data_IF_294776358330
#
_entry.id   IF_294776358330
#
_cell.length_a   1.000
_cell.length_b   1.000
_cell.length_c   1.000
_cell.angle_alpha   90.00
_cell.angle_beta   90.00
_cell.angle_gamma   90.00
#
_symmetry.space_group_name_H-M   'P 1'
#
loop_
_entity.id
_entity.type
_entity.pdbx_description
1 polymer ?
#
# COMPACT_ATOMS: atom_id res chain seq x y z
N UNK A 1 20.43 -4.61 -6.53
CA UNK A 1 20.46 -3.20 -6.13
C UNK A 1 19.97 -2.69 -7.21
N UNK A 2 20.80 -3.07 -8.74
CA UNK A 2 20.05 -2.58 -9.88
C UNK A 2 18.57 -2.45 -10.22
N UNK A 3 18.18 -3.69 -9.78
CA UNK A 3 16.39 -3.80 -9.60
C UNK A 3 15.59 -2.24 -9.32
N UNK A 4 15.83 -2.02 -7.96
CA UNK A 4 15.20 -0.82 -7.70
C UNK A 4 15.53 0.49 -7.91
N UNK A 5 17.13 0.88 -8.50
CA UNK A 5 17.11 1.89 -9.30
C UNK A 5 16.75 1.96 -10.70
N UNK A 6 16.63 0.81 -11.13
CA UNK A 6 16.02 0.95 -12.47
C UNK A 6 14.51 1.06 -12.60
N UNK A 7 13.63 -0.08 -11.28
CA UNK A 7 12.31 0.60 -10.94
C UNK A 7 12.06 2.21 -10.90
N UNK A 8 12.47 2.68 -10.35
CA UNK A 8 12.65 3.82 -10.02
C UNK A 8 13.02 4.96 -11.41
N UNK A 9 13.91 4.33 -12.51
CA UNK A 9 14.06 5.48 -13.80
C UNK A 9 12.97 4.99 -14.65
N UNK A 10 12.58 3.87 -15.09
CA UNK A 10 11.37 3.61 -15.24
C UNK A 10 10.03 3.96 -14.96
N UNK A 11 10.08 4.00 -13.94
CA UNK A 11 8.91 5.26 -12.94
C UNK A 11 8.60 6.17 -13.39
N UNK A 12 9.96 6.84 -13.44
CA UNK A 12 9.93 8.42 -13.83
C UNK A 12 10.07 8.68 -15.33
N UNK A 13 10.24 7.71 -16.28
CA UNK A 13 10.36 8.08 -18.09
C UNK A 13 9.25 7.16 -18.07
N UNK A 14 8.25 6.21 -17.63
CA UNK A 14 7.11 6.42 -18.09
C UNK A 14 6.03 7.38 -17.88
N UNK A 15 6.44 8.15 -16.68
CA UNK A 15 5.55 9.68 -16.01
C UNK A 15 5.84 10.51 -17.33
N UNK A 16 7.01 10.49 -17.66
CA UNK A 16 7.38 11.92 -18.90
C UNK A 16 6.97 11.82 -20.04
N UNK A 17 6.84 10.08 -20.31
CA UNK A 17 6.70 9.78 -21.90
C UNK A 17 5.04 9.69 -21.73
N UNK A 18 4.26 9.42 -20.97
CA UNK A 18 2.80 9.35 -20.62
C UNK A 18 2.34 11.05 -20.15
N UNK A 19 2.93 11.96 -20.03
CA UNK A 19 2.74 13.27 -20.05
C UNK A 19 2.88 14.23 -21.14
N UNK A 20 3.98 13.26 -21.90
CA UNK A 20 4.13 14.09 -22.97
C UNK A 20 2.86 13.48 -24.27
N UNK A 21 2.30 12.32 -24.26
CA UNK A 21 1.59 11.54 -25.14
C UNK A 21 0.08 12.35 -25.05
N UNK A 22 0.16 12.50 -23.39
CA UNK A 22 -1.47 13.16 -22.84
C UNK A 22 -1.20 14.49 -23.92
N UNK A 23 -0.02 15.30 -23.77
CA UNK A 23 -0.07 16.99 -23.99
C UNK A 23 -0.38 17.00 -25.76
N UNK A 24 0.34 15.95 -25.64
CA UNK A 24 0.04 15.48 -27.74
C UNK A 24 -1.34 15.37 -27.98
N UNK A 25 -1.73 14.12 -27.48
CA UNK A 25 -3.58 14.46 -27.76
C UNK A 25 -4.91 15.19 -27.44
N UNK A 26 -4.39 16.41 -26.40
CA UNK A 26 -4.86 17.41 -26.36
C UNK A 26 -4.63 18.44 -27.33
N UNK A 27 -3.28 18.69 -28.13
CA UNK A 27 -3.07 19.42 -28.40
C UNK A 27 -3.79 18.99 -30.01
N UNK A 28 -3.92 17.93 -30.38
CA UNK A 28 -4.32 17.45 -31.54
C UNK A 28 -5.94 17.70 -32.24
N UNK A 29 -6.71 17.06 -30.54
CA UNK A 29 -7.77 16.51 -30.71
C UNK A 29 -8.59 18.21 -30.19
N UNK A 30 -8.12 18.92 -29.51
CA UNK A 30 -9.23 20.50 -28.82
C UNK A 30 -8.97 21.32 -29.75
N UNK A 31 -9.73 22.19 -30.29
CA UNK A 31 -9.62 23.63 -30.60
C UNK A 31 -9.46 25.08 -29.49
N UNK A 32 -9.56 24.31 -28.08
CA UNK A 32 -8.65 24.91 -27.29
C UNK A 32 -7.40 24.68 -26.88
N UNK A 33 -6.86 23.51 -27.25
CA UNK A 33 -5.41 23.01 -27.31
C UNK A 33 -4.60 24.00 -28.27
N UNK A 34 -5.04 24.71 -29.24
CA UNK A 34 -4.26 25.20 -30.07
C UNK A 34 -4.15 26.82 -29.64
N UNK A 35 -4.47 27.41 -28.51
CA UNK A 35 -4.78 28.53 -28.30
C UNK A 35 -4.84 28.51 -26.61
N UNK A 36 -4.25 27.47 -26.19
CA UNK A 36 -3.90 27.91 -24.87
C UNK A 36 -2.11 27.46 -24.31
N UNK A 37 -1.35 28.30 -23.44
CA UNK A 37 -0.14 28.32 -23.91
C UNK A 37 0.07 26.95 -22.39
N UNK A 38 0.69 25.56 -23.20
CA UNK A 38 0.68 24.68 -22.20
C UNK A 38 1.49 24.43 -20.89
N UNK A 39 2.89 25.55 -21.60
CA UNK A 39 3.75 25.42 -20.41
C UNK A 39 2.94 26.05 -18.68
N UNK A 40 2.56 26.58 -18.84
CA UNK A 40 1.82 27.40 -17.81
C UNK A 40 0.85 25.87 -17.19
N UNK A 41 0.75 24.46 -17.58
CA UNK A 41 0.46 23.94 -16.98
C UNK A 41 1.08 23.00 -15.94
N UNK A 42 2.34 23.62 -15.89
CA UNK A 42 3.37 23.46 -14.71
C UNK A 42 2.73 23.84 -13.22
N UNK A 43 2.36 23.10 -12.25
CA UNK A 43 1.32 23.44 -11.24
C UNK A 43 2.64 24.08 -10.19
N UNK A 44 2.67 25.38 -11.04
CA UNK A 44 3.30 26.22 -9.86
C UNK A 44 2.65 27.47 -9.23
N UNK A 45 1.56 27.54 -9.05
CA UNK A 45 0.31 28.55 -8.38
C UNK A 45 -0.43 27.55 -7.40
N UNK A 46 -0.25 27.98 -6.16
CA UNK A 46 -1.05 27.29 -5.20
C UNK A 46 -2.37 26.64 -5.21
N UNK A 47 -3.15 27.95 -5.78
CA UNK A 47 -4.43 27.66 -6.35
C UNK A 47 -4.81 26.33 -7.66
N UNK A 48 -3.63 26.02 -8.48
CA UNK A 48 -3.93 24.77 -9.60
C UNK A 48 -3.53 23.55 -8.33
N UNK A 49 -2.46 24.12 -7.59
CA UNK A 49 -2.40 22.61 -6.63
C UNK A 49 -3.48 22.50 -5.95
N UNK A 50 -4.39 23.03 -5.20
CA UNK A 50 -5.61 23.00 -4.72
C UNK A 50 -6.93 22.19 -5.67
N UNK A 51 -6.87 22.84 -6.54
CA UNK A 51 -7.97 22.41 -7.76
C UNK A 51 -7.36 21.03 -7.57
N UNK A 52 -6.30 20.21 -8.03
CA UNK A 52 -5.67 20.06 -8.72
C UNK A 52 -5.83 18.53 -7.78
N UNK A 53 -5.76 18.89 -6.36
CA UNK A 53 -5.97 17.82 -4.91
C UNK A 53 -7.31 17.67 -4.75
N UNK A 54 -8.31 18.69 -4.87
CA UNK A 54 -9.90 18.89 -4.63
C UNK A 54 -10.27 17.33 -6.19
N UNK A 55 -10.01 17.53 -7.25
CA UNK A 55 -10.46 16.65 -8.38
C UNK A 55 -9.63 15.28 -8.01
N UNK A 56 -8.13 15.09 -7.63
CA UNK A 56 -7.81 13.79 -7.28
C UNK A 56 -8.93 13.25 -5.70
N UNK A 57 -9.37 13.69 -4.82
CA UNK A 57 -10.09 13.65 -3.96
C UNK A 57 -11.70 13.23 -4.01
N UNK A 58 -12.17 14.20 -5.28
CA UNK A 58 -13.51 13.42 -6.07
C UNK A 58 -13.35 12.91 -6.77
N UNK A 59 -12.16 12.17 -7.46
CA UNK A 59 -11.89 10.97 -8.28
C UNK A 59 -11.79 10.00 -7.22
N UNK A 60 -10.90 9.89 -6.26
CA UNK A 60 -10.75 8.66 -5.07
C UNK A 60 -12.18 8.72 -4.69
N UNK A 61 -13.03 9.71 -4.08
CA UNK A 61 -14.43 9.52 -3.43
C UNK A 61 -15.30 8.76 -4.30
N UNK A 62 -15.07 9.43 -5.66
CA UNK A 62 -16.12 8.45 -6.41
C UNK A 62 -16.21 6.69 -6.63
N UNK A 63 -14.62 6.43 -6.90
CA UNK A 63 -14.33 4.54 -6.94
C UNK A 63 -14.26 4.49 -5.65
N UNK A 64 -14.13 4.80 -4.62
CA UNK A 64 -13.99 4.26 -3.39
C UNK A 64 -15.80 3.95 -3.00
N UNK A 65 -16.55 4.77 -3.54
CA UNK A 65 -17.80 4.74 -3.33
C UNK A 65 -18.53 3.59 -4.34
N UNK A 66 -18.28 3.58 -5.42
CA UNK A 66 -18.36 2.34 -6.29
C UNK A 66 -17.64 0.85 -6.46
N UNK A 67 -16.86 1.28 -5.26
CA UNK A 67 -15.65 0.09 -4.84
C UNK A 67 -16.97 -0.69 -3.88
N UNK A 68 -17.21 0.18 -2.93
CA UNK A 68 -18.10 -0.18 -1.50
C UNK A 68 -19.55 -0.73 -2.56
N UNK A 69 -20.22 0.19 -3.54
CA UNK A 69 -21.42 -0.15 -3.56
C UNK A 69 -21.32 -1.86 -4.24
N UNK A 70 -20.48 -2.19 -4.92
CA UNK A 70 -19.77 -3.56 -5.65
C UNK A 70 -19.50 -4.30 -5.06
N UNK A 71 -19.03 -4.23 -4.03
CA UNK A 71 -19.34 -5.27 -2.48
C UNK A 71 -19.96 -5.64 -2.21
N UNK A 72 -20.53 -4.84 -1.39
CA UNK A 72 -22.16 -5.30 -1.41
C UNK A 72 -23.14 -6.43 -2.05
N UNK A 73 -22.95 -5.66 -3.38
CA UNK A 73 -23.58 -6.45 -4.46
C UNK A 73 -23.03 -8.17 -4.58
N UNK A 74 -21.86 -7.74 -5.30
CA UNK A 74 -21.51 -9.16 -4.98
C UNK A 74 -21.06 -10.27 -3.76
N UNK A 75 -20.75 -9.76 -2.90
CA UNK A 75 -20.53 -10.26 -1.02
C UNK A 75 -22.15 -10.74 -1.22
N UNK A 76 -23.14 -10.24 -1.04
CA UNK A 76 -24.38 -11.07 -0.61
C UNK A 76 -24.97 -12.21 -1.66
N UNK A 77 -24.36 -12.10 -3.37
CA UNK A 77 -24.41 -13.19 -4.04
C UNK A 77 -23.45 -14.08 -4.13
N UNK A 78 -22.50 -13.99 -3.15
CA UNK A 78 -21.37 -14.99 -2.83
C UNK A 78 -21.05 -14.90 -4.99
N UNK A 79 -20.50 -14.12 -5.31
CA UNK A 79 -20.34 -13.54 -6.98
C UNK A 79 -18.68 -13.74 -7.00
N UNK A 80 -18.14 -13.99 -8.42
CA UNK A 80 -16.54 -13.97 -8.92
C UNK A 80 -16.53 -12.11 -8.51
N UNK A 81 -15.40 -12.31 -8.17
CA UNK A 81 -15.04 -10.83 -7.83
C UNK A 81 -15.51 -9.78 -6.47
N UNK A 82 -15.97 -11.14 -5.54
CA UNK A 82 -16.54 -10.69 -4.20
C UNK A 82 -15.12 -9.74 -3.65
N UNK A 83 -14.30 -10.88 -3.42
CA UNK A 83 -13.01 -10.90 -2.69
C UNK A 83 -12.09 -9.21 -2.95
N UNK A 84 -12.43 -9.26 -4.71
CA UNK A 84 -11.92 -7.45 -5.39
C UNK A 84 -12.41 -6.78 -4.49
N UNK A 85 -13.56 -6.48 -4.94
CA UNK A 85 -14.13 -5.38 -5.07
C UNK A 85 -14.46 -5.08 -3.25
N UNK A 86 -14.25 -6.38 -2.66
CA UNK A 86 -14.57 -5.50 -0.73
C UNK A 86 -13.23 -5.27 -0.51
N UNK A 87 -12.28 -6.07 -0.93
CA UNK A 87 -10.88 -5.66 -0.92
C UNK A 87 -10.60 -4.10 -1.48
N UNK A 88 -10.92 -3.62 -2.53
CA UNK A 88 -11.16 -2.14 -3.02
C UNK A 88 -11.56 -1.18 -1.91
N UNK A 89 -13.00 -1.82 -1.52
CA UNK A 89 -13.49 -0.90 -0.23
C UNK A 89 -12.81 -0.96 0.99
N UNK A 90 -12.35 -1.87 1.03
CA UNK A 90 -10.99 -2.02 2.88
C UNK A 90 -9.73 -1.27 2.60
N UNK A 91 -9.12 -1.39 1.49
CA UNK A 91 -7.88 -0.73 0.83
C UNK A 91 -7.72 0.71 1.81
N UNK A 92 -8.17 1.98 1.27
CA UNK A 92 -8.32 3.00 2.08
C UNK A 92 -8.11 3.32 3.42
N UNK A 93 -8.25 2.53 4.03
CA UNK A 93 -8.39 2.22 5.86
C UNK A 93 -6.44 2.21 6.16
N UNK A 94 -6.11 0.86 5.20
CA UNK A 94 -4.92 0.13 5.54
C UNK A 94 -3.82 1.27 4.99
N UNK A 95 -4.42 1.89 4.10
CA UNK A 95 -2.99 3.21 3.69
C UNK A 95 -2.97 4.41 4.64
N UNK A 96 -4.05 4.70 5.36
CA UNK A 96 -4.31 5.78 6.24
C UNK A 96 -3.52 5.21 7.11
N UNK A 97 -3.46 3.99 7.45
CA UNK A 97 -2.96 3.60 8.87
C UNK A 97 -1.26 3.20 8.54
N UNK A 98 -1.34 3.04 7.37
CA UNK A 98 0.10 2.77 6.89
C UNK A 98 0.63 4.05 6.88
N UNK A 99 -0.05 5.32 6.37
CA UNK A 99 0.74 6.34 6.83
C UNK A 99 1.19 7.28 8.01
N UNK A 100 -0.19 6.66 8.63
CA UNK A 100 0.16 7.37 10.07
C UNK A 100 1.31 7.04 10.56
N UNK A 101 1.56 5.62 10.43
CA UNK A 101 2.44 4.65 11.02
C UNK A 101 4.29 5.17 10.59
N UNK A 102 3.68 5.82 9.17
CA UNK A 102 5.08 5.72 8.80
C UNK A 102 5.78 7.16 9.01
N UNK A 103 4.80 8.09 9.96
CA UNK A 103 5.27 9.50 10.18
C UNK A 103 6.56 8.71 11.74
N UNK A 104 5.81 7.53 12.42
CA UNK A 104 7.16 7.30 13.33
C UNK A 104 8.66 6.53 12.48
N UNK A 105 8.84 7.08 11.36
CA UNK A 105 9.52 6.66 10.59
C UNK A 105 11.08 8.02 11.15
N UNK A 106 12.43 7.40 11.86
CA UNK A 106 12.87 8.61 11.63
C UNK A 106 12.81 9.29 13.12
N UNK A 107 11.74 8.95 14.13
CA UNK A 107 11.38 9.45 14.92
C UNK A 107 12.59 9.08 16.58
N UNK A 108 12.93 7.90 16.06
CA UNK A 108 13.80 7.01 17.12
C UNK A 108 12.53 6.37 17.97
N UNK A 109 13.13 5.56 18.81
CA UNK A 109 12.46 4.48 20.12
C UNK A 109 12.79 5.26 21.26
N UNK A 110 11.70 5.59 22.40
CA UNK A 110 11.97 6.30 23.83
C UNK A 110 12.36 7.35 23.93
N UNK A 111 12.25 7.79 24.93
CA UNK A 111 12.42 8.77 25.20
C UNK A 111 13.98 9.78 25.42
N UNK A 112 14.93 8.75 25.27
CA UNK A 112 16.27 9.69 24.31
C UNK A 112 16.23 9.13 22.82
N UNK A 113 15.41 9.01 22.49
CA UNK A 113 15.17 8.71 20.82
C UNK A 113 16.39 7.91 20.36
N UNK A 114 16.90 7.13 20.64
CA UNK A 114 17.30 6.32 19.90
C UNK A 114 17.16 5.44 18.81
N UNK A 115 18.02 4.45 18.07
CA UNK A 115 17.26 4.00 16.82
C UNK A 115 16.86 4.79 15.52
N UNK A 116 17.13 6.05 15.71
CA UNK A 116 16.22 6.78 14.65
C UNK A 116 16.73 6.38 13.45
N UNK A 117 17.96 5.68 13.16
CA UNK A 117 17.85 5.27 11.52
C UNK A 117 16.94 4.43 10.61
N UNK A 118 16.24 3.18 11.98
CA UNK A 118 15.59 2.50 12.16
C UNK A 118 13.77 2.71 11.42
N UNK A 119 13.82 2.30 10.21
CA UNK A 119 12.20 3.01 9.84
C UNK A 119 11.20 2.36 10.83
N UNK A 120 10.93 2.61 11.63
CA UNK A 120 10.14 1.59 12.44
C UNK A 120 8.63 1.61 12.28
N UNK A 121 8.41 2.52 11.63
CA UNK A 121 6.96 2.58 11.12
C UNK A 121 6.71 1.57 9.81
N UNK A 122 7.59 1.44 9.39
CA UNK A 122 7.43 0.59 7.95
C UNK A 122 7.76 -0.34 8.59
N UNK A 123 8.58 -0.71 9.32
CA UNK A 123 8.91 -2.19 10.70
C UNK A 123 7.35 -2.49 10.81
N UNK A 124 6.67 -1.39 11.80
CA UNK A 124 5.24 -1.79 12.46
C UNK A 124 4.44 -2.50 11.42
N UNK A 125 4.20 -1.82 10.48
CA UNK A 125 2.93 -1.97 9.36
C UNK A 125 3.32 -3.03 8.57
N UNK A 126 4.32 -3.92 8.41
CA UNK A 126 4.37 -5.14 7.59
C UNK A 126 4.65 -5.94 8.97
N UNK A 127 4.99 -6.07 10.45
CA UNK A 127 5.41 -7.36 10.87
C UNK A 127 3.14 -6.73 11.49
N UNK A 128 2.59 -6.05 11.55
CA UNK A 128 1.29 -6.38 12.48
C UNK A 128 0.35 -6.69 10.76
N UNK A 129 0.56 -6.19 9.62
CA UNK A 129 0.17 -7.02 8.80
C UNK A 129 -0.09 -8.80 8.64
N UNK A 130 1.16 -9.29 8.87
CA UNK A 130 1.86 -10.30 8.97
C UNK A 130 0.87 -11.19 9.97
N UNK A 131 1.04 -10.69 11.31
CA UNK A 131 0.47 -11.17 12.29
C UNK A 131 -1.66 -11.16 12.46
N UNK A 132 -1.89 -10.26 11.50
CA UNK A 132 -3.49 -9.91 11.54
C UNK A 132 -3.79 -10.98 10.26
N UNK A 133 -2.82 -10.98 9.46
CA UNK A 133 -2.99 -11.92 8.34
C UNK A 133 -3.51 -12.98 8.66
N UNK A 134 -2.27 -13.84 9.66
CA UNK A 134 -2.43 -14.69 9.91
C UNK A 134 -3.84 -15.40 11.05
N UNK A 135 -3.98 -14.55 11.42
CA UNK A 135 -5.15 -14.62 12.26
C UNK A 135 -6.40 -14.25 11.79
N UNK A 136 -6.04 -14.05 10.72
CA UNK A 136 -7.95 -13.91 10.34
C UNK A 136 -7.83 -15.39 8.89
N UNK A 137 -6.18 -15.43 8.69
CA UNK A 137 -6.24 -17.26 8.07
C UNK A 137 -7.03 -18.33 8.97
N UNK A 138 -6.66 -18.44 9.75
CA UNK A 138 -6.64 -19.23 11.03
C UNK A 138 -8.76 -19.30 11.45
N UNK A 139 -8.75 -17.98 11.53
CA UNK A 139 -10.16 -17.60 11.60
C UNK A 139 -11.23 -17.93 10.54
N UNK A 140 -10.85 -17.96 8.79
CA UNK A 140 -11.38 -18.40 7.98
C UNK A 140 -11.40 -19.71 7.81
N UNK A 141 -10.61 -20.46 8.40
CA UNK A 141 -10.29 -21.97 8.58
C UNK A 141 -11.03 -22.09 9.12
N UNK A 142 -11.55 -21.80 10.73
CA UNK A 142 -12.25 -21.97 11.87
C UNK A 142 -13.73 -21.99 11.61
N UNK A 143 -13.91 -20.77 10.97
CA UNK A 143 -15.33 -20.79 10.78
C UNK A 143 -15.79 -21.45 9.03
N UNK A 144 -15.17 -21.97 8.38
CA UNK A 144 -15.56 -22.57 7.82
C UNK A 144 -16.45 -22.31 6.99
N UNK A 145 -16.97 -21.29 6.18
CA UNK A 145 -18.19 -20.89 5.82
C UNK A 145 -18.02 -19.73 4.37
N UNK A 146 -18.36 -20.29 2.92
CA UNK A 146 -17.90 -19.52 1.74
C UNK A 146 -17.91 -17.99 2.50
N UNK A 147 -19.37 -17.52 2.68
CA UNK A 147 -19.39 -16.03 2.81
C UNK A 147 -18.04 -15.61 3.91
N UNK A 148 -17.87 -15.85 5.34
CA UNK A 148 -17.07 -15.74 6.15
C UNK A 148 -15.27 -15.24 5.64
N UNK A 149 -15.29 -16.31 4.48
CA UNK A 149 -14.07 -17.20 3.99
C UNK A 149 -13.91 -15.65 2.69
N UNK A 150 -14.67 -15.79 2.43
CA UNK A 150 -14.49 -14.65 1.34
C UNK A 150 -14.46 -12.58 1.82
N UNK A 151 -15.23 -12.88 3.14
CA UNK A 151 -15.06 -11.19 3.59
C UNK A 151 -13.54 -11.38 4.31
N UNK A 152 -12.91 -12.21 4.60
CA UNK A 152 -11.74 -12.53 5.59
C UNK A 152 -10.90 -12.17 4.50
N UNK A 153 -10.62 -13.14 3.30
CA UNK A 153 -10.35 -12.70 2.19
C UNK A 153 -9.86 -11.68 1.50
N UNK A 154 -11.14 -10.56 1.26
CA UNK A 154 -11.47 -9.05 0.71
C UNK A 154 -10.23 -8.20 2.21
N UNK A 155 -10.58 -8.44 3.33
CA UNK A 155 -9.87 -7.85 4.65
C UNK A 155 -8.23 -8.03 4.31
N UNK A 156 -8.00 -9.33 3.80
CA UNK A 156 -6.25 -9.58 3.99
C UNK A 156 -6.18 -9.03 2.43
N UNK A 157 -6.37 -9.21 1.63
CA UNK A 157 -6.39 -8.58 -0.14
C UNK A 157 -6.09 -7.13 -0.18
N UNK A 158 -7.74 -6.71 0.58
CA UNK A 158 -7.38 -4.96 0.58
C UNK A 158 -6.82 -4.12 2.03
N UNK A 159 -7.10 -4.47 2.86
CA UNK A 159 -6.65 -3.81 4.02
C UNK A 159 -5.14 -4.01 4.24
N UNK A 160 -4.79 -5.64 4.85
CA UNK A 160 -3.65 -5.71 5.23
C UNK A 160 -2.83 -5.74 3.88
N UNK A 161 -3.09 -5.99 2.48
CA UNK A 161 -2.31 -5.48 1.45
C UNK A 161 -1.84 -4.48 1.44
N UNK A 162 -2.68 -3.46 1.53
CA UNK A 162 -2.41 -1.74 1.49
C UNK A 162 -1.67 -0.99 3.18
N UNK A 163 -1.88 -1.91 4.25
CA UNK A 163 -0.91 -1.59 5.19
C UNK A 163 0.62 -1.76 5.20
N UNK A 164 0.65 -3.25 4.50
CA UNK A 164 2.03 -3.98 4.71
C UNK A 164 2.32 -3.23 3.09
N UNK A 165 3.73 -3.29 2.92
CA UNK A 165 4.72 -2.63 1.51
C UNK A 165 5.90 -3.33 1.89
N UNK A 166 6.43 -3.66 0.46
CA UNK A 166 7.56 -4.08 0.26
C UNK A 166 8.24 -2.56 -0.77
N UNK A 167 7.41 -2.32 -1.18
CA UNK A 167 8.03 -0.89 -1.47
C UNK A 167 9.15 -0.29 -1.29
N UNK A 168 8.17 0.64 -0.09
CA UNK A 168 8.81 1.79 0.86
C UNK A 168 10.34 0.89 1.45
N UNK A 169 9.88 -0.38 2.28
CA UNK A 169 10.84 -1.07 2.93
C UNK A 169 12.11 -1.23 2.03
N UNK A 170 11.68 -1.58 0.32
CA UNK A 170 12.85 -1.84 -0.49
C UNK A 170 13.97 -0.51 -0.73
N UNK A 171 13.08 0.73 -0.99
CA UNK A 171 13.26 2.21 -1.08
C UNK A 171 14.33 2.35 0.25
N UNK A 172 13.79 2.04 1.76
CA UNK A 172 14.54 2.24 2.66
C UNK A 172 15.95 1.53 2.97
N UNK A 173 15.95 0.33 2.25
CA UNK A 173 17.07 -0.53 2.31
C UNK A 173 18.40 0.07 1.19
N UNK A 174 17.43 0.24 0.43
CA UNK A 174 18.57 1.25 -0.87
C UNK A 174 18.82 2.13 -0.25
N UNK A 175 18.33 3.19 0.16
CA UNK A 175 18.66 4.71 0.88
C UNK A 175 20.07 4.25 2.13
N UNK A 176 19.54 3.12 2.69
CA UNK A 176 20.72 3.14 3.95
C UNK A 176 21.99 2.08 3.03
N UNK A 177 21.93 1.27 2.31
CA UNK A 177 23.04 0.84 1.65
C UNK A 177 23.24 1.78 0.86
N UNK A 178 22.91 2.84 -0.31
CA UNK A 178 23.92 3.46 -1.02
C UNK A 178 24.39 5.00 0.16
N UNK A 179 23.85 4.70 1.42
CA UNK A 179 24.50 5.76 2.44
C UNK A 179 25.75 5.14 2.71
N UNK A 180 25.88 4.24 2.12
CA UNK A 180 27.27 3.00 2.86
C UNK A 180 27.12 2.07 4.27
N UNK A 181 25.57 2.84 4.95
CA UNK A 181 25.19 1.82 5.90
C UNK A 181 24.84 0.52 5.51
N UNK A 182 25.29 -0.43 4.96
CA UNK A 182 25.31 -1.68 4.96
C UNK A 182 24.75 -2.49 5.92
N UNK A 183 25.65 -2.80 6.83
CA UNK A 183 24.73 -2.95 8.01
C UNK A 183 23.64 -3.17 8.44
N UNK A 184 23.56 -1.99 8.67
CA UNK A 184 22.08 -1.64 9.41
C UNK A 184 21.07 -1.98 8.27
N UNK A 185 21.26 -1.67 6.89
CA UNK A 185 20.55 -2.14 6.02
C UNK A 185 19.90 -4.14 5.97
N UNK A 186 21.16 -4.59 6.18
CA UNK A 186 20.76 -5.92 6.57
C UNK A 186 19.80 -6.01 7.46
N UNK A 187 20.72 -5.78 8.85
CA UNK A 187 19.50 -5.87 10.45
C UNK A 187 18.31 -4.96 10.00
N UNK A 188 18.29 -4.80 9.27
CA UNK A 188 16.56 -3.80 8.88
C UNK A 188 16.05 -5.13 8.56
N UNK A 189 16.80 -5.70 7.05
CA UNK A 189 15.97 -6.34 6.38
C UNK A 189 15.67 -7.77 7.14
N UNK A 190 16.49 -8.52 8.07
CA UNK A 190 16.56 -9.78 8.68
C UNK A 190 15.56 -9.70 10.21
N UNK A 191 15.67 -8.47 10.57
CA UNK A 191 14.67 -8.00 11.51
C UNK A 191 13.15 -7.73 11.09
N UNK A 192 13.25 -7.31 10.16
CA UNK A 192 11.66 -7.20 9.20
C UNK A 192 11.29 -8.56 8.84
N UNK A 193 11.96 -9.50 7.90
CA UNK A 193 11.73 -10.72 7.93
C UNK A 193 11.19 -11.89 8.73
N UNK A 194 12.81 -11.81 10.28
CA UNK A 194 12.12 -12.59 11.32
C UNK A 194 10.79 -12.42 11.88
N UNK A 195 10.94 -11.13 12.24
CA UNK A 195 9.53 -10.36 12.71
C UNK A 195 8.16 -11.04 12.39
N UNK A 196 8.33 -10.71 11.32
CA UNK A 196 7.22 -11.13 9.97
C UNK A 196 6.69 -12.23 10.30
N UNK A 197 7.94 -13.17 10.18
CA UNK A 197 7.66 -14.64 9.72
C UNK A 197 7.47 -15.59 11.05
N UNK A 198 7.94 -14.99 12.18
CA UNK A 198 8.16 -15.68 13.51
C UNK A 198 6.58 -15.73 13.98
N UNK A 199 5.70 -13.81 13.86
CA UNK A 199 4.84 -13.51 14.34
C UNK A 199 3.51 -14.35 13.49
N UNK A 200 3.82 -14.34 12.02
CA UNK A 200 2.55 -15.18 11.38
C UNK A 200 3.00 -16.20 11.52
N UNK A 201 4.02 -17.39 11.80
CA UNK A 201 4.12 -18.71 12.18
C UNK A 201 3.45 -18.83 13.44
N UNK A 202 4.16 -18.42 14.59
CA UNK A 202 3.39 -18.34 15.79
C UNK A 202 1.75 -18.08 15.72
N UNK A 203 1.15 -17.35 15.26
CA UNK A 203 -0.28 -16.70 15.02
C UNK A 203 -0.94 -17.68 14.55
N UNK A 204 -0.54 -18.41 13.63
CA UNK A 204 -1.16 -19.27 12.29
C UNK A 204 -0.63 -20.45 13.33
N UNK A 205 0.22 -21.27 13.17
CA UNK A 205 0.53 -22.71 13.71
C UNK A 205 -0.01 -23.02 15.03
N UNK A 206 0.02 -21.91 15.90
CA UNK A 206 -0.41 -22.59 18.06
C UNK A 206 -1.84 -22.82 17.53
N UNK A 207 -2.87 -22.07 17.04
CA UNK A 207 -4.27 -22.44 17.32
C UNK A 207 -4.60 -23.92 16.07
N UNK A 208 -3.99 -24.03 15.42
CA UNK A 208 -3.93 -25.09 14.04
C UNK A 208 -3.64 -26.28 15.06
N UNK A 209 -2.17 -26.36 15.42
CA UNK A 209 -1.64 -27.61 16.24
C UNK A 209 -2.73 -27.54 17.41
N UNK A 210 -3.44 -26.54 18.13
CA UNK A 210 -4.10 -27.03 19.59
C UNK A 210 -5.32 -27.38 18.91
N UNK A 211 -6.23 -27.01 18.28
CA UNK A 211 -7.82 -27.23 17.68
C UNK A 211 -7.39 -28.30 16.40
N UNK A 212 -6.62 -29.23 15.88
CA UNK A 212 -6.57 -29.76 15.02
C UNK A 212 -7.63 -29.16 13.57
N UNK A 213 -7.81 -27.88 13.28
CA UNK A 213 -8.41 -27.56 12.51
C UNK A 213 -7.72 -28.10 10.89
N UNK A 214 -8.49 -29.37 10.24
CA UNK A 214 -8.33 -29.39 8.93
C UNK A 214 -8.26 -28.81 8.11
#
# INVERSE_FOLDING_TARGET
MFIVNESIRVGAETGERLRSWILKCIKENSSIGSTCNWEHLKVNTRTKHFVLIAVMMILLSFVWVLSIVLAIIKVRNLDDGAVLWLGCSVAPPGVWLRWYLARLNGQGIGKQRSLKWLPIGTLVANVLAAGIMASLAVTAKAVNTKHSTTVLNGIQFGFLGCLSTVSTFAAEIYAMRSSGQVGRAFVYAAATFVLSFVLGTLVYSVPVWVKHYQ
#
